data_IF_225378898954
#
_entry.id   IF_225378898954
#
_cell.length_a   1.000
_cell.length_b   1.000
_cell.length_c   1.000
_cell.angle_alpha   90.00
_cell.angle_beta   90.00
_cell.angle_gamma   90.00
#
_symmetry.space_group_name_H-M   'P 1'
#
loop_
_entity.id
_entity.type
_entity.pdbx_description
1 polymer ?
#
# COMPACT_ATOMS: atom_id res chain seq x y z
N UNK A 1 12.91 17.49 -34.12
CA UNK A 1 13.07 16.04 -32.61
C UNK A 1 11.83 16.03 -32.02
N UNK A 2 11.78 14.66 -31.70
CA UNK A 2 10.25 14.40 -31.16
C UNK A 2 11.04 14.57 -29.55
N UNK A 3 9.63 16.01 -29.05
CA UNK A 3 10.05 16.25 -27.78
C UNK A 3 9.84 14.48 -26.60
N UNK A 4 10.89 14.19 -25.87
CA UNK A 4 10.80 13.42 -24.81
C UNK A 4 8.73 14.11 -24.33
N UNK A 5 7.70 12.34 -24.03
CA UNK A 5 7.19 12.68 -23.44
C UNK A 5 7.57 11.97 -21.49
N UNK A 6 7.43 12.94 -20.50
CA UNK A 6 7.37 12.70 -19.50
C UNK A 6 6.36 12.34 -18.83
N UNK A 7 6.05 10.99 -18.25
CA UNK A 7 5.18 10.71 -16.92
C UNK A 7 5.37 10.63 -16.01
N UNK A 8 4.34 10.82 -14.55
CA UNK A 8 4.63 10.43 -12.99
C UNK A 8 4.16 9.60 -12.73
N UNK A 9 4.48 8.48 -12.48
CA UNK A 9 3.85 6.60 -12.66
C UNK A 9 3.70 6.74 -10.88
N UNK A 10 2.57 6.82 -10.40
CA UNK A 10 2.18 6.93 -9.08
C UNK A 10 1.87 5.11 -8.51
N UNK A 11 2.56 4.41 -8.02
CA UNK A 11 1.82 3.15 -7.50
C UNK A 11 1.56 3.34 -6.12
N UNK A 12 0.45 2.88 -6.02
CA UNK A 12 -0.72 2.63 -4.65
C UNK A 12 -1.63 1.69 -4.28
N UNK A 13 -1.48 1.12 -3.15
CA UNK A 13 -1.54 -0.41 -2.54
C UNK A 13 -2.12 -0.52 -1.05
N UNK A 14 -1.99 0.47 -0.68
CA UNK A 14 -1.83 0.64 0.86
C UNK A 14 -3.36 2.11 1.28
N UNK A 15 -3.90 2.25 2.35
CA UNK A 15 -4.65 3.60 2.63
C UNK A 15 -3.82 4.44 2.64
N UNK A 16 -2.50 4.66 3.37
CA UNK A 16 -1.65 5.22 3.44
C UNK A 16 -1.00 5.77 2.20
N UNK A 17 -0.84 4.92 1.25
CA UNK A 17 0.28 5.70 -0.09
C UNK A 17 -1.15 6.03 -0.99
N UNK A 18 -2.17 5.50 -1.19
CA UNK A 18 -3.22 6.48 -1.36
C UNK A 18 -3.23 7.62 -0.85
N UNK A 19 -3.28 7.83 0.18
CA UNK A 19 -3.25 9.51 1.09
C UNK A 19 -2.07 10.30 0.46
N UNK A 20 -0.81 9.75 0.45
CA UNK A 20 0.14 10.36 0.21
C UNK A 20 0.24 10.85 -1.53
N UNK A 21 -0.23 9.79 -2.51
CA UNK A 21 -0.71 9.98 -4.21
C UNK A 21 -1.42 10.93 -3.96
N UNK A 22 -2.75 10.97 -3.13
CA UNK A 22 -3.71 12.08 -3.49
C UNK A 22 -2.91 13.76 -3.26
N UNK A 23 -2.20 13.37 -1.98
CA UNK A 23 -1.78 14.76 -1.70
C UNK A 23 -0.72 15.30 -2.20
N UNK A 24 -0.11 14.31 -2.82
CA UNK A 24 0.88 14.91 -3.86
C UNK A 24 0.45 15.36 -5.02
N UNK A 25 -0.65 15.02 -5.64
CA UNK A 25 -1.23 15.07 -6.41
C UNK A 25 -1.77 16.74 -6.59
N UNK A 26 -3.07 16.66 -5.28
CA UNK A 26 -3.25 18.04 -4.77
C UNK A 26 -3.06 19.39 -4.85
N UNK A 27 -1.38 19.21 -4.05
CA UNK A 27 -0.47 20.17 -4.24
C UNK A 27 0.03 20.48 -5.59
N UNK A 28 0.30 19.32 -6.27
CA UNK A 28 1.51 20.08 -7.52
C UNK A 28 2.68 19.41 -7.33
N UNK A 29 2.26 18.09 -6.87
CA UNK A 29 4.16 17.94 -6.59
C UNK A 29 4.67 17.02 -7.84
N UNK A 30 3.21 16.58 -8.35
CA UNK A 30 3.04 15.56 -9.87
C UNK A 30 2.96 16.68 -11.34
N UNK A 31 3.85 16.80 -11.55
CA UNK A 31 3.73 17.99 -12.84
C UNK A 31 3.53 17.45 -14.29
N UNK A 32 3.89 15.97 -14.28
CA UNK A 32 3.73 15.64 -15.45
C UNK A 32 2.34 15.23 -16.24
N UNK A 33 2.36 13.93 -17.42
CA UNK A 33 1.18 13.46 -17.35
C UNK A 33 1.11 12.49 -15.94
N UNK A 34 0.00 12.13 -15.67
CA UNK A 34 0.08 10.75 -14.10
C UNK A 34 -0.50 9.86 -15.11
N UNK A 35 0.02 8.73 -14.27
CA UNK A 35 0.33 7.52 -14.77
C UNK A 35 -0.15 7.05 -13.23
N UNK A 36 -1.55 6.46 -12.96
CA UNK A 36 -1.76 6.05 -11.61
C UNK A 36 -1.84 4.30 -11.78
N UNK A 37 -1.04 3.17 -10.39
CA UNK A 37 -1.14 2.19 -10.77
C UNK A 37 -1.86 1.85 -8.99
N UNK A 38 -2.77 1.18 -9.28
CA UNK A 38 -3.90 0.79 -8.10
C UNK A 38 -3.46 -0.75 -8.11
N UNK A 39 -2.71 -1.40 -6.93
CA UNK A 39 -2.56 -2.07 -6.31
C UNK A 39 -3.92 -2.94 -5.22
N UNK A 40 -4.04 -4.14 -4.81
CA UNK A 40 -4.89 -4.80 -3.77
C UNK A 40 -6.00 -4.00 -3.50
N UNK A 41 -6.85 -4.13 -4.87
CA UNK A 41 -8.00 -3.53 -5.16
C UNK A 41 -8.20 -1.84 -4.50
N UNK A 42 -6.85 -1.49 -4.34
CA UNK A 42 -7.13 0.20 -4.30
C UNK A 42 -7.72 0.88 -5.36
N UNK A 43 -8.51 1.85 -5.43
CA UNK A 43 -9.54 2.49 -6.41
C UNK A 43 -8.84 3.59 -6.38
N UNK A 44 -8.97 4.61 -7.52
CA UNK A 44 -8.80 6.04 -7.89
C UNK A 44 -10.27 6.41 -8.47
N UNK A 45 -9.90 8.45 -8.10
CA UNK A 45 -11.19 8.74 -8.91
C UNK A 45 -10.67 9.46 -10.00
N UNK A 46 -10.82 8.53 -11.01
CA UNK A 46 -9.95 9.12 -12.34
C UNK A 46 -9.45 8.08 -13.07
N UNK A 47 -8.70 8.27 -14.44
CA UNK A 47 -8.06 7.02 -15.33
C UNK A 47 -6.96 6.15 -14.22
N UNK A 48 -6.77 4.88 -14.19
CA UNK A 48 -5.78 4.54 -13.49
C UNK A 48 -5.35 2.79 -14.30
N UNK A 49 -4.52 2.31 -14.01
CA UNK A 49 -4.78 0.79 -13.97
C UNK A 49 -4.39 -0.08 -12.81
N UNK A 50 -5.51 -0.69 -12.97
CA UNK A 50 -5.67 -2.17 -12.05
C UNK A 50 -4.83 -3.54 -11.77
N UNK A 51 -4.00 -3.67 -10.92
CA UNK A 51 -3.09 -4.54 -10.64
C UNK A 51 -3.38 -5.21 -9.67
N UNK A 52 -3.39 -6.70 -9.60
CA UNK A 52 -3.61 -7.40 -8.33
C UNK A 52 -2.57 -7.50 -6.95
N UNK A 53 -0.90 -7.22 -7.38
CA UNK A 53 -0.17 -6.38 -6.68
C UNK A 53 1.12 -6.36 -7.86
N UNK A 54 1.76 -5.60 -7.01
CA UNK A 54 3.45 -5.65 -7.44
C UNK A 54 4.31 -6.85 -7.93
N UNK A 55 3.40 -8.20 -7.65
CA UNK A 55 3.95 -8.88 -8.13
C UNK A 55 4.89 -9.61 -7.37
N UNK A 56 5.27 -9.48 -5.92
CA UNK A 56 6.72 -10.05 -5.19
C UNK A 56 6.88 -11.30 -5.75
N UNK A 57 8.03 -10.99 -5.90
CA UNK A 57 8.77 -12.54 -6.80
C UNK A 57 8.43 -13.31 -7.90
N UNK A 58 7.03 -12.89 -8.43
CA UNK A 58 5.99 -13.78 -9.28
C UNK A 58 6.49 -13.22 -10.63
N UNK A 59 7.01 -13.93 -11.46
CA UNK A 59 7.51 -13.43 -13.10
C UNK A 59 6.29 -13.32 -13.92
N UNK A 60 5.08 -13.72 -13.33
CA UNK A 60 3.86 -13.89 -14.31
C UNK A 60 3.02 -12.66 -13.96
N UNK A 61 3.07 -12.22 -12.74
CA UNK A 61 1.84 -11.01 -11.80
C UNK A 61 3.08 -9.76 -12.08
N UNK A 62 4.55 -9.83 -12.24
CA UNK A 62 5.18 -8.56 -12.94
C UNK A 62 5.17 -8.58 -13.94
N UNK A 63 4.85 -9.52 -15.07
CA UNK A 63 5.00 -9.34 -16.66
C UNK A 63 3.54 -8.73 -17.12
N UNK A 64 2.79 -8.65 -16.07
CA UNK A 64 1.22 -8.27 -16.20
C UNK A 64 1.57 -7.14 -15.86
N UNK A 65 1.85 -6.74 -14.99
CA UNK A 65 2.05 -5.34 -14.24
C UNK A 65 2.60 -4.48 -15.12
N UNK A 66 3.83 -4.98 -15.43
CA UNK A 66 4.26 -4.09 -16.96
C UNK A 66 4.15 -3.86 -18.22
N UNK A 67 3.38 -4.72 -18.36
CA UNK A 67 2.44 -5.19 -19.69
C UNK A 67 1.80 -4.06 -19.69
N UNK A 68 0.63 -3.30 -18.42
CA UNK A 68 -0.66 -2.68 -18.72
C UNK A 68 0.10 -1.46 -18.38
N UNK A 69 1.38 -1.27 -17.76
CA UNK A 69 1.84 0.08 -18.00
C UNK A 69 2.33 0.55 -19.37
N UNK A 70 3.09 -0.76 -20.06
CA UNK A 70 3.29 -0.32 -21.09
C UNK A 70 2.47 -0.47 -22.34
N UNK A 71 1.25 -0.86 -22.02
CA UNK A 71 0.46 -0.48 -23.08
C UNK A 71 0.16 1.54 -23.11
N UNK A 72 0.23 1.42 -22.26
CA UNK A 72 -0.29 3.01 -21.98
C UNK A 72 0.78 3.74 -22.54
N UNK A 73 2.10 3.64 -22.88
CA UNK A 73 3.24 4.12 -22.97
C UNK A 73 3.37 4.05 -24.61
N UNK A 74 3.06 2.59 -24.90
CA UNK A 74 2.79 2.55 -26.65
C UNK A 74 2.36 3.75 -27.31
N UNK A 75 3.22 4.24 -28.09
CA UNK A 75 2.73 5.53 -29.28
C UNK A 75 3.63 6.33 -29.24
N UNK A 76 4.66 6.54 -28.22
CA UNK A 76 5.15 7.71 -28.03
C UNK A 76 7.21 7.58 -28.32
N UNK A 77 7.26 8.36 -29.46
CA UNK A 77 8.60 7.85 -29.72
C UNK A 77 9.40 7.86 -28.78
N UNK A 78 9.59 9.41 -27.68
CA UNK A 78 10.81 9.48 -26.52
C UNK A 78 9.89 9.01 -25.43
N UNK A 79 10.01 8.28 -24.28
CA UNK A 79 9.69 8.11 -22.78
C UNK A 79 10.24 8.41 -21.56
N UNK A 80 9.99 9.43 -20.68
CA UNK A 80 10.58 9.33 -19.71
C UNK A 80 9.78 8.90 -18.66
N UNK A 81 9.65 8.25 -17.50
CA UNK A 81 8.93 7.73 -16.10
C UNK A 81 9.83 8.32 -14.84
N UNK A 82 8.92 9.31 -13.93
CA UNK A 82 9.42 9.38 -12.60
C UNK A 82 8.42 8.35 -11.92
N UNK A 83 8.97 7.84 -11.44
CA UNK A 83 8.60 7.04 -9.97
C UNK A 83 8.02 7.69 -8.60
N UNK A 84 7.34 7.14 -8.53
CA UNK A 84 6.39 7.16 -6.80
C UNK A 84 5.91 5.97 -6.03
N UNK A 85 6.91 5.31 -5.70
CA UNK A 85 6.41 3.91 -5.53
C UNK A 85 7.05 3.24 -3.60
N UNK A 86 5.80 2.37 -3.03
CA UNK A 86 6.20 2.39 -1.67
C UNK A 86 7.61 1.93 -1.62
N UNK A 87 8.67 0.98 -2.24
CA UNK A 87 9.36 0.17 -2.24
C UNK A 87 10.23 0.06 -3.72
N UNK A 88 11.53 -0.55 -4.01
CA UNK A 88 12.27 -0.79 -5.07
C UNK A 88 12.92 -2.67 -4.28
N UNK A 89 12.19 -3.33 -3.51
CA UNK A 89 12.66 -4.51 -2.93
C UNK A 89 12.58 -5.50 -3.57
N UNK A 90 11.82 -5.62 -4.75
CA UNK A 90 11.09 -6.55 -5.23
C UNK A 90 11.47 -6.67 -6.99
N UNK A 91 10.79 -7.77 -7.91
CA UNK A 91 11.36 -7.69 -9.35
C UNK A 91 10.96 -6.67 -9.87
N UNK A 92 10.07 -6.10 -9.83
CA UNK A 92 9.59 -4.56 -10.72
C UNK A 92 10.21 -3.91 -10.13
N UNK A 93 10.92 -3.81 -8.65
CA UNK A 93 11.86 -2.48 -8.34
C UNK A 93 13.26 -2.91 -9.31
N UNK A 94 13.66 -4.14 -9.57
CA UNK A 94 14.86 -4.38 -9.67
C UNK A 94 14.77 -4.37 -11.59
N UNK A 95 13.54 -4.60 -12.41
CA UNK A 95 13.57 -4.14 -13.50
C UNK A 95 13.27 -2.39 -13.62
N UNK A 96 12.80 -1.82 -12.77
CA UNK A 96 13.03 -0.64 -12.85
C UNK A 96 13.97 -0.02 -13.42
N UNK A 97 14.63 -0.84 -12.38
CA UNK A 97 16.18 -0.18 -12.12
C UNK A 97 17.56 -0.18 -13.21
N UNK A 98 16.93 -1.08 -13.96
CA UNK A 98 17.13 -1.35 -15.53
C UNK A 98 16.79 -0.90 -16.47
N UNK A 99 16.02 0.04 -16.16
CA UNK A 99 14.86 0.80 -17.40
C UNK A 99 15.54 1.56 -17.75
N UNK A 100 15.67 2.24 -18.79
CA UNK A 100 16.29 3.22 -19.44
C UNK A 100 15.76 4.46 -19.67
N UNK A 101 14.14 4.32 -19.41
CA UNK A 101 13.09 4.98 -19.76
C UNK A 101 13.03 6.05 -17.74
N UNK A 102 13.37 5.31 -17.56
CA UNK A 102 13.31 5.61 -15.74
C UNK A 102 14.46 6.65 -15.21
N UNK A 103 13.71 8.44 -15.04
CA UNK A 103 14.51 8.98 -14.75
C UNK A 103 14.70 9.79 -12.98
N UNK A 104 13.76 9.48 -12.46
CA UNK A 104 13.53 9.77 -11.38
C UNK A 104 12.88 8.52 -10.22
N UNK A 105 13.38 8.36 -9.18
CA UNK A 105 12.68 7.10 -8.12
C UNK A 105 12.69 8.20 -7.03
N UNK A 106 11.29 8.10 -6.26
CA UNK A 106 10.71 8.87 -5.18
C UNK A 106 9.86 7.75 -4.40
N UNK A 107 10.45 7.47 -3.21
CA UNK A 107 9.74 6.63 -1.94
C UNK A 107 9.15 7.17 -1.59
N UNK A 108 7.69 6.63 -1.40
CA UNK A 108 6.48 6.85 -0.06
C UNK A 108 6.32 5.62 0.64
N UNK A 109 5.79 6.73 1.90
CA UNK A 109 6.09 5.69 2.85
C UNK A 109 4.91 4.75 3.08
N UNK A 110 5.61 3.76 3.45
CA UNK A 110 4.22 2.97 3.51
C UNK A 110 4.43 1.84 4.63
N UNK A 111 3.70 2.14 5.91
CA UNK A 111 3.50 1.29 7.39
C UNK A 111 4.82 1.66 7.80
N UNK A 112 5.15 0.28 8.36
CA UNK A 112 5.99 0.14 9.59
C UNK A 112 7.78 0.22 8.53
N UNK A 113 7.81 -0.28 7.63
CA UNK A 113 8.87 -0.63 6.90
C UNK A 113 9.49 0.82 5.98
N UNK A 114 9.13 1.95 6.39
CA UNK A 114 9.46 3.15 6.51
C UNK A 114 10.36 3.68 7.57
N UNK A 115 9.75 3.24 8.55
CA UNK A 115 10.83 3.42 10.11
C UNK A 115 11.49 2.65 10.13
N UNK A 116 11.82 1.05 9.36
CA UNK A 116 13.02 0.39 9.91
C UNK A 116 14.01 0.89 9.21
N UNK A 117 15.29 1.19 10.11
CA UNK A 117 16.59 1.28 9.44
C UNK A 117 17.34 0.47 8.26
N UNK A 118 17.05 -0.55 9.03
CA UNK A 118 17.28 -1.96 8.10
C UNK A 118 16.54 -2.36 6.80
N UNK A 119 15.47 -1.61 6.23
CA UNK A 119 14.86 -1.57 5.08
C UNK A 119 15.87 -0.46 3.77
N UNK A 120 17.24 0.12 4.24
CA UNK A 120 17.89 1.19 3.39
C UNK A 120 19.36 0.78 3.66
N UNK A 121 19.51 -0.14 5.08
CA UNK A 121 21.20 -0.13 5.47
C UNK A 121 21.34 -1.72 5.15
N UNK A 122 20.66 -2.63 4.66
CA UNK A 122 20.84 -3.99 4.25
C UNK A 122 19.89 -4.25 3.59
N UNK A 123 20.80 -5.09 2.24
CA UNK A 123 19.93 -5.95 1.42
C UNK A 123 19.24 -7.19 1.72
N UNK A 124 17.88 -7.26 1.47
CA UNK A 124 16.79 -8.04 1.59
C UNK A 124 17.63 -9.68 0.78
N UNK A 125 17.32 -10.94 1.30
CA UNK A 125 17.63 -11.93 0.61
C UNK A 125 16.28 -12.38 -0.38
N UNK A 126 16.54 -12.49 -1.59
CA UNK A 126 15.49 -13.05 -2.61
C UNK A 126 15.57 -14.17 -3.14
N UNK A 127 14.78 -14.79 -3.31
CA UNK A 127 14.19 -15.49 -4.33
C UNK A 127 15.29 -15.95 -5.39
N UNK A 128 15.54 -16.79 -5.86
CA UNK A 128 16.34 -17.16 -6.90
C UNK A 128 14.93 -16.79 -7.85
N UNK A 129 15.09 -16.28 -9.37
CA UNK A 129 14.57 -15.94 -10.49
C UNK A 129 14.59 -16.89 -11.64
N UNK A 130 14.04 -17.56 -12.42
CA UNK A 130 14.40 -17.65 -13.71
C UNK A 130 14.90 -16.86 -14.40
N UNK A 131 15.70 -16.81 -14.75
CA UNK A 131 16.36 -15.34 -15.75
C UNK A 131 16.12 -15.87 -17.36
N UNK A 132 15.77 -16.82 -17.54
CA UNK A 132 15.38 -17.45 -18.70
C UNK A 132 13.91 -16.94 -19.10
N UNK A 133 13.07 -17.73 -18.19
CA UNK A 133 11.73 -17.39 -18.66
C UNK A 133 10.87 -15.77 -18.26
N UNK A 134 12.01 -14.88 -17.33
CA UNK A 134 11.31 -13.85 -17.68
C UNK A 134 11.99 -13.04 -18.87
N UNK A 135 13.10 -13.66 -19.12
CA UNK A 135 13.22 -12.48 -20.49
C UNK A 135 12.47 -13.30 -21.43
N UNK A 136 11.68 -14.24 -21.76
CA UNK A 136 10.82 -14.97 -22.41
C UNK A 136 9.85 -13.99 -22.68
N UNK A 137 9.03 -14.32 -21.27
CA UNK A 137 8.14 -13.13 -21.40
C UNK A 137 7.91 -11.84 -21.00
N UNK A 138 9.36 -11.11 -20.96
CA UNK A 138 9.44 -9.76 -21.01
C UNK A 138 9.71 -9.30 -22.21
N UNK A 139 10.20 -10.38 -23.46
CA UNK A 139 10.35 -10.21 -25.11
C UNK A 139 8.86 -10.36 -25.41
N UNK A 140 8.40 -11.86 -25.17
CA UNK A 140 6.71 -11.96 -25.82
C UNK A 140 5.95 -10.79 -25.67
N UNK A 141 6.11 -9.83 -24.58
CA UNK A 141 4.92 -9.19 -24.35
C UNK A 141 5.13 -7.58 -24.66
N UNK A 142 6.65 -7.36 -25.09
CA UNK A 142 7.00 -6.09 -25.81
C UNK A 142 7.76 -4.82 -24.48
N UNK A 143 7.79 -5.50 -23.46
CA UNK A 143 8.21 -4.86 -22.01
C UNK A 143 9.98 -4.59 -22.10
N UNK A 144 10.64 -5.30 -23.07
CA UNK A 144 11.73 -4.68 -22.76
C UNK A 144 12.36 -3.73 -23.92
N UNK A 145 11.54 -3.55 -24.72
CA UNK A 145 11.84 -2.63 -26.08
C UNK A 145 11.25 -1.40 -25.42
N UNK A 146 10.26 -1.56 -25.10
CA UNK A 146 9.06 -0.11 -24.36
C UNK A 146 9.85 0.65 -23.13
N UNK A 147 10.10 0.02 -22.55
CA UNK A 147 11.42 0.45 -20.67
C UNK A 147 12.23 0.50 -21.46
N UNK A 148 13.47 -0.29 -22.26
CA UNK A 148 14.47 -0.06 -22.69
C UNK A 148 15.13 -0.63 -21.45
N UNK A 149 14.65 -2.01 -21.32
CA UNK A 149 15.41 -2.98 -20.26
C UNK A 149 16.53 -3.37 -20.52
N UNK A 150 18.16 -2.76 -19.88
CA UNK A 150 19.48 -3.22 -20.24
C UNK A 150 19.27 -4.60 -20.19
N UNK A 151 19.82 -5.42 -20.78
CA UNK A 151 19.50 -6.96 -21.14
C UNK A 151 20.85 -7.52 -20.67
N UNK A 152 21.80 -7.00 -20.84
CA UNK A 152 23.07 -7.22 -19.89
C UNK A 152 22.75 -7.71 -18.62
N UNK A 153 22.49 -6.34 -17.88
CA UNK A 153 21.88 -6.30 -16.48
C UNK A 153 20.80 -7.30 -16.50
N UNK A 154 19.88 -7.35 -16.77
CA UNK A 154 18.98 -8.57 -17.16
C UNK A 154 19.20 -10.33 -16.49
N UNK A 155 20.53 -10.44 -17.55
CA UNK A 155 21.26 -11.56 -17.41
C UNK A 155 21.75 -11.66 -16.00
N UNK A 156 21.79 -10.63 -15.51
CA UNK A 156 22.68 -10.65 -13.75
C UNK A 156 21.80 -10.53 -12.68
N UNK A 157 20.58 -10.82 -13.17
CA UNK A 157 19.43 -10.37 -11.99
C UNK A 157 19.48 -10.63 -10.59
N UNK A 158 19.86 -12.09 -10.38
CA UNK A 158 19.85 -12.81 -8.98
C UNK A 158 21.34 -12.14 -8.81
N UNK A 159 22.32 -12.16 -9.34
CA UNK A 159 23.67 -11.03 -8.63
C UNK A 159 23.32 -9.72 -8.37
N UNK A 160 21.96 -9.43 -8.42
CA UNK A 160 21.68 -7.86 -8.16
C UNK A 160 21.50 -7.89 -6.45
N UNK A 161 21.85 -7.32 -5.68
CA UNK A 161 21.32 -6.65 -4.46
C UNK A 161 19.93 -6.45 -4.33
N UNK A 162 19.13 -6.64 -3.75
CA UNK A 162 17.58 -6.29 -3.34
C UNK A 162 17.66 -5.37 -2.24
N UNK A 163 17.19 -3.70 -2.61
CA UNK A 163 16.93 -3.27 -1.11
C UNK A 163 15.51 -2.86 -1.06
N UNK A 164 14.69 -2.84 -0.09
CA UNK A 164 13.59 -2.67 -0.22
C UNK A 164 13.42 -0.97 -0.21
N UNK A 165 14.36 0.14 0.06
CA UNK A 165 14.76 1.06 -0.12
C UNK A 165 16.50 1.53 -0.68
N UNK A 166 16.26 1.66 -1.87
CA UNK A 166 17.57 1.92 -1.94
C UNK A 166 17.91 3.03 -2.91
N UNK A 167 18.57 3.92 -1.92
CA UNK A 167 18.87 5.45 -2.01
C UNK A 167 20.33 5.41 -3.38
N UNK A 168 20.74 4.20 -3.49
CA UNK A 168 22.21 4.20 -4.73
C UNK A 168 21.20 3.91 -6.15
N UNK A 169 20.23 3.80 -6.07
CA UNK A 169 19.52 3.54 -7.40
C UNK A 169 20.04 4.75 -8.17
N UNK A 170 20.16 4.71 -9.65
CA UNK A 170 20.30 5.72 -10.67
C UNK A 170 18.97 7.04 -10.74
N UNK A 171 18.99 7.79 -10.21
CA UNK A 171 17.43 8.43 -10.52
C UNK A 171 16.77 8.58 -9.03
N UNK A 172 17.58 8.20 -7.91
CA UNK A 172 16.62 8.45 -6.50
C UNK A 172 16.96 10.15 -6.60
N UNK A 173 15.30 10.70 -6.05
CA UNK A 173 15.52 11.68 -6.06
C UNK A 173 14.79 12.32 -4.36
N UNK A 174 14.80 10.96 -3.89
CA UNK A 174 14.06 11.15 -2.30
C UNK A 174 12.82 10.77 -1.88
N UNK A 175 12.21 11.15 -0.68
CA UNK A 175 10.95 10.54 -0.76
C UNK A 175 10.23 11.27 -0.23
N UNK A 176 8.91 10.95 0.15
CA UNK A 176 7.70 11.27 0.73
C UNK A 176 7.02 10.77 1.76
N UNK A 177 6.66 11.23 2.99
CA UNK A 177 6.67 10.67 3.97
C UNK A 177 5.13 11.48 5.15
N UNK A 178 4.73 10.76 6.13
CA UNK A 178 3.43 11.54 6.77
C UNK A 178 4.43 11.96 7.77
N UNK A 179 5.41 11.21 8.41
CA UNK A 179 6.09 11.46 9.87
C UNK A 179 7.50 11.88 9.88
N UNK A 180 8.72 12.46 10.34
CA UNK A 180 9.37 13.19 10.83
C UNK A 180 10.14 11.86 11.23
N UNK A 181 9.97 10.84 11.41
CA UNK A 181 10.45 9.21 11.82
C UNK A 181 10.69 8.03 10.74
N UNK A 182 9.64 9.05 9.89
CA UNK A 182 9.99 7.78 8.71
C UNK A 182 11.45 8.00 7.50
N UNK A 183 11.79 7.27 6.88
CA UNK A 183 12.95 7.49 6.15
C UNK A 183 14.10 8.17 7.40
N UNK A 184 14.65 7.65 8.41
CA UNK A 184 15.72 7.94 9.05
C UNK A 184 17.22 8.12 8.45
N UNK A 185 17.22 7.36 7.44
CA UNK A 185 18.51 7.14 6.78
C UNK A 185 18.88 7.46 5.27
N UNK A 186 17.42 7.97 4.87
CA UNK A 186 17.61 8.51 3.41
C UNK A 186 17.32 10.17 3.38
N UNK A 187 18.25 10.76 2.50
CA UNK A 187 18.34 12.28 2.13
C UNK A 187 17.05 12.30 1.34
N UNK A 188 17.15 14.20 1.95
CA UNK A 188 15.45 14.51 0.67
C UNK A 188 14.83 14.05 1.29
N UNK A 189 14.10 13.88 2.16
CA UNK A 189 12.95 13.45 2.95
C UNK A 189 12.03 14.60 3.27
N UNK A 190 11.24 14.90 2.19
CA UNK A 190 9.93 15.85 2.35
C UNK A 190 8.63 15.50 3.41
N UNK A 191 8.48 15.76 4.35
CA UNK A 191 7.18 15.46 5.22
C UNK A 191 5.98 15.87 4.55
N UNK A 192 5.04 15.65 4.53
CA UNK A 192 3.84 16.14 4.02
C UNK A 192 2.48 16.68 4.84
N UNK A 193 2.30 17.61 5.25
CA UNK A 193 1.49 18.03 5.71
C UNK A 193 -0.05 17.74 5.47
N UNK A 194 -0.05 16.50 6.01
CA UNK A 194 -1.50 16.10 6.21
C UNK A 194 -2.33 16.59 7.26
N UNK A 195 -3.53 16.82 6.83
CA UNK A 195 -4.86 17.15 7.84
C UNK A 195 -5.77 15.75 8.02
N UNK A 196 -6.44 16.29 9.40
CA UNK A 196 -7.38 15.48 9.47
C UNK A 196 -8.54 15.93 8.63
N UNK A 197 -9.61 14.83 7.83
CA UNK A 197 -10.96 14.81 7.39
C UNK A 197 -11.84 14.35 7.94
N UNK A 198 -12.73 16.00 8.40
CA UNK A 198 -13.71 15.76 8.91
C UNK A 198 -14.78 15.55 7.97
N UNK A 199 -15.33 14.19 8.70
CA UNK A 199 -16.92 13.32 7.74
C UNK A 199 -17.51 12.57 8.67
N UNK A 200 -16.99 13.06 10.04
CA UNK A 200 -18.61 12.54 11.13
C UNK A 200 -18.44 13.93 11.39
N UNK A 201 -20.05 14.61 11.76
CA UNK A 201 -20.40 15.53 12.22
C UNK A 201 -20.70 15.43 14.10
N UNK A 202 -19.12 16.68 14.51
CA UNK A 202 -19.22 17.21 15.85
C UNK A 202 -19.98 16.32 16.84
N UNK A 203 -21.20 16.08 16.97
CA UNK A 203 -22.45 15.73 17.31
C UNK A 203 -22.37 14.50 17.83
N UNK A 204 -21.72 13.29 16.88
CA UNK A 204 -21.60 11.93 16.19
C UNK A 204 -20.58 11.16 17.22
N UNK A 205 -20.75 10.32 17.64
CA UNK A 205 -19.50 9.40 18.32
C UNK A 205 -19.43 7.81 17.07
N UNK A 206 -18.35 8.14 17.11
CA UNK A 206 -18.17 6.67 16.14
C UNK A 206 -17.05 5.70 16.05
N UNK A 207 -16.83 5.17 17.14
CA UNK A 207 -15.74 4.40 16.55
C UNK A 207 -15.44 3.53 15.64
N UNK A 208 -13.92 3.32 15.27
CA UNK A 208 -13.37 2.65 14.01
C UNK A 208 -12.54 1.42 15.02
N UNK A 209 -13.19 -0.20 14.26
CA UNK A 209 -12.32 -1.08 14.69
C UNK A 209 -11.73 -1.92 13.59
N UNK A 210 -10.41 -1.49 13.91
CA UNK A 210 -9.57 -2.04 12.88
C UNK A 210 -8.63 -2.99 13.04
N UNK A 211 -9.46 -4.13 12.49
CA UNK A 211 -9.14 -5.54 12.64
C UNK A 211 -7.59 -5.99 12.59
N UNK A 212 -7.03 -7.27 12.92
CA UNK A 212 -5.82 -7.69 12.38
C UNK A 212 -5.58 -8.08 11.13
N UNK A 213 -4.54 -8.66 10.62
CA UNK A 213 -4.27 -9.18 8.98
C UNK A 213 -4.63 -10.56 9.43
N UNK A 214 -6.16 -10.87 9.57
CA UNK A 214 -6.38 -12.55 9.58
C UNK A 214 -5.37 -13.39 8.29
N UNK A 215 -5.48 -13.36 7.11
CA UNK A 215 -5.17 -14.16 6.55
C UNK A 215 -3.89 -14.47 7.07
N UNK A 216 -2.49 -13.88 7.17
CA UNK A 216 -1.34 -14.30 8.23
C UNK A 216 -1.67 -15.34 9.55
N UNK A 217 -2.72 -15.30 10.09
CA UNK A 217 -2.83 -16.25 11.34
C UNK A 217 -3.41 -17.40 10.57
N UNK A 218 -4.13 -17.22 9.37
CA UNK A 218 -4.10 -18.39 8.87
C UNK A 218 -3.35 -19.05 8.68
N UNK A 219 -2.61 -18.62 7.53
CA UNK A 219 -1.13 -18.85 7.28
C UNK A 219 -0.40 -19.52 8.34
N UNK A 220 -0.23 -19.27 9.55
CA UNK A 220 0.77 -20.20 10.33
C UNK A 220 0.54 -20.54 11.21
N UNK A 221 -1.00 -20.52 11.35
CA UNK A 221 -1.84 -21.57 12.05
C UNK A 221 -2.75 -22.63 11.35
N UNK A 222 -2.69 -22.69 9.83
CA UNK A 222 -2.56 -23.75 9.17
C UNK A 222 -3.14 -24.89 9.29
N UNK A 223 -1.82 -25.92 10.34
CA UNK A 223 -1.81 -26.82 10.36
C UNK A 223 -2.85 -27.29 11.70
N UNK A 224 -2.65 -25.99 12.73
CA UNK A 224 -3.67 -25.91 14.05
C UNK A 224 -4.69 -25.33 14.17
N UNK A 225 -5.65 -26.19 13.46
CA UNK A 225 -7.47 -25.86 13.33
C UNK A 225 -7.88 -25.39 14.42
N UNK A 226 -7.59 -25.96 15.61
CA UNK A 226 -8.23 -25.76 16.60
C UNK A 226 -7.91 -24.68 17.16
N UNK A 227 -6.69 -24.36 16.93
CA UNK A 227 -5.95 -22.86 17.94
C UNK A 227 -6.64 -21.89 16.59
N UNK A 228 -6.23 -21.80 15.83
CA UNK A 228 -7.03 -21.20 14.98
C UNK A 228 -8.35 -20.03 14.96
N UNK A 229 -9.60 -21.56 15.38
CA UNK A 229 -10.96 -21.28 15.41
C UNK A 229 -10.84 -20.46 16.66
N UNK A 230 -10.10 -20.87 17.79
CA UNK A 230 -10.24 -20.58 18.85
C UNK A 230 -9.92 -18.51 19.11
N UNK A 231 -8.36 -18.80 18.01
CA UNK A 231 -8.43 -16.82 17.95
C UNK A 231 -9.50 -16.33 17.23
N UNK A 232 -10.11 -16.84 16.15
CA UNK A 232 -10.99 -16.35 15.34
C UNK A 232 -12.38 -16.40 16.02
N UNK A 233 -12.66 -16.91 17.11
CA UNK A 233 -13.76 -17.07 18.40
C UNK A 233 -13.62 -15.78 18.76
N UNK A 234 -12.39 -15.71 19.84
CA UNK A 234 -11.97 -14.97 20.78
C UNK A 234 -12.01 -12.71 19.79
N UNK A 235 -11.26 -13.41 18.88
CA UNK A 235 -11.42 -11.92 18.34
C UNK A 235 -13.24 -11.51 18.03
N UNK A 236 -14.19 -12.41 17.40
CA UNK A 236 -15.31 -11.89 17.03
C UNK A 236 -15.97 -11.78 18.44
N UNK A 237 -15.76 -12.28 20.01
CA UNK A 237 -16.09 -11.92 20.97
C UNK A 237 -15.96 -10.23 21.64
N UNK A 238 -14.47 -10.11 21.15
CA UNK A 238 -13.54 -8.80 21.37
C UNK A 238 -14.61 -7.88 20.28
N UNK A 239 -14.87 -8.27 19.37
CA UNK A 239 -15.57 -7.41 18.52
C UNK A 239 -16.95 -6.96 18.93
N UNK A 240 -17.67 -8.00 19.59
CA UNK A 240 -19.23 -7.55 19.69
C UNK A 240 -18.95 -7.29 21.40
N UNK A 241 -17.88 -7.22 22.55
CA UNK A 241 -17.66 -6.52 23.57
C UNK A 241 -17.27 -5.27 22.77
N UNK A 242 -16.80 -5.11 22.61
CA UNK A 242 -16.35 -3.31 21.92
C UNK A 242 -17.98 -2.86 21.29
N UNK A 243 -18.71 -3.57 20.33
CA UNK A 243 -20.01 -3.09 20.10
C UNK A 243 -20.81 -2.73 20.85
N UNK A 244 -20.78 -3.67 22.13
CA UNK A 244 -21.85 -2.99 23.63
C UNK A 244 -21.33 -2.02 23.96
N UNK A 245 -19.86 -1.94 24.25
CA UNK A 245 -19.25 -0.22 24.76
C UNK A 245 -19.73 0.68 24.08
N UNK A 246 -19.48 0.70 22.67
CA UNK A 246 -19.59 1.70 21.90
C UNK A 246 -21.36 2.06 21.92
N UNK A 247 -21.88 1.09 21.83
CA UNK A 247 -23.67 1.59 21.98
C UNK A 247 -24.14 1.83 23.49
N UNK A 248 -22.95 1.49 24.45
CA UNK A 248 -23.68 1.89 26.08
C UNK A 248 -22.78 3.71 25.98
N UNK A 249 -22.05 4.07 25.31
CA UNK A 249 -21.33 5.61 24.92
C UNK A 249 -22.36 6.21 24.05
N UNK A 250 -23.54 5.98 23.44
CA UNK A 250 -24.64 6.38 22.19
C UNK A 250 -23.78 6.38 21.34
N UNK A 251 -22.80 5.34 20.93
CA UNK A 251 -21.67 5.74 19.61
C UNK A 251 -22.16 4.78 18.52
N UNK A 252 -22.31 4.80 17.24
CA UNK A 252 -21.97 3.77 16.12
C UNK A 252 -20.02 2.92 16.33
N UNK A 253 -20.34 1.88 15.93
CA UNK A 253 -18.92 0.67 15.77
C UNK A 253 -19.08 1.00 13.72
N UNK A 254 -17.90 1.26 13.76
CA UNK A 254 -17.17 0.41 12.11
C UNK A 254 -16.45 -0.05 12.23
N UNK A 255 -16.61 -0.92 11.16
CA UNK A 255 -15.22 -2.49 11.41
C UNK A 255 -14.50 -2.26 9.94
N UNK A 256 -13.20 -2.78 9.98
CA UNK A 256 -12.53 -2.22 9.24
C UNK A 256 -11.68 -3.67 8.87
N UNK A 257 -11.89 -4.32 7.94
CA UNK A 257 -10.75 -5.44 7.69
C UNK A 257 -9.40 -5.09 6.97
N UNK A 258 -8.55 -5.35 6.89
CA UNK A 258 -7.35 -5.79 6.30
C UNK A 258 -7.53 -5.95 5.06
N UNK A 259 -7.04 -5.17 3.75
CA UNK A 259 -7.08 -5.14 2.54
C UNK A 259 -7.16 -6.68 1.90
N UNK A 260 -5.90 -7.32 2.66
CA UNK A 260 -5.53 -8.89 1.69
C UNK A 260 -6.84 -9.70 2.52
N UNK A 261 -7.82 -9.38 3.23
CA UNK A 261 -8.41 -10.26 4.29
C UNK A 261 -10.27 -9.91 3.39
N UNK A 262 -10.20 -8.57 3.37
CA UNK A 262 -11.37 -8.32 2.76
C UNK A 262 -11.38 -9.20 0.93
N UNK A 263 -10.09 -8.52 0.79
CA UNK A 263 -10.54 -9.77 -0.94
C UNK A 263 -10.06 -11.59 -0.44
N UNK A 264 -9.60 -12.01 0.58
CA UNK A 264 -9.96 -13.71 0.55
C UNK A 264 -10.69 -14.22 1.40
N UNK A 265 -11.53 -13.80 2.38
CA UNK A 265 -12.38 -14.14 3.50
C UNK A 265 -13.97 -13.89 2.61
N UNK A 266 -14.92 -14.60 2.39
CA UNK A 266 -16.28 -14.53 1.62
C UNK A 266 -17.00 -13.79 2.63
N UNK A 267 -17.99 -13.46 1.93
CA UNK A 267 -19.13 -12.35 2.78
C UNK A 267 -19.98 -12.96 3.92
N UNK A 268 -20.00 -14.57 3.55
CA UNK A 268 -20.85 -14.90 5.13
C UNK A 268 -19.78 -15.03 6.32
N UNK A 269 -18.56 -15.18 6.20
CA UNK A 269 -17.76 -15.23 7.26
C UNK A 269 -17.54 -13.19 8.14
N UNK A 270 -17.71 -12.38 6.97
CA UNK A 270 -17.47 -11.11 7.01
C UNK A 270 -19.05 -10.41 7.63
N UNK A 271 -19.85 -10.92 6.96
CA UNK A 271 -21.50 -11.12 8.03
C UNK A 271 -21.58 -11.28 9.54
N UNK A 272 -20.42 -12.39 9.75
CA UNK A 272 -20.54 -12.42 11.47
C UNK A 272 -19.93 -11.36 12.28
N UNK A 273 -18.87 -10.43 11.43
CA UNK A 273 -18.32 -8.93 12.12
C UNK A 273 -19.45 -8.13 12.17
N UNK A 274 -19.80 -7.82 10.71
CA UNK A 274 -20.59 -6.86 10.45
C UNK A 274 -22.06 -6.92 10.95
N UNK A 275 -22.41 -7.65 11.59
CA UNK A 275 -23.42 -8.12 12.76
C UNK A 275 -23.12 -7.46 13.93
N UNK A 276 -21.99 -6.75 14.49
CA UNK A 276 -21.89 -5.80 15.44
C UNK A 276 -21.36 -4.71 14.69
N UNK A 277 -22.02 -4.37 14.06
CA UNK A 277 -21.79 -2.84 13.42
C UNK A 277 -21.14 -2.53 12.24
N UNK A 278 -21.26 -1.01 11.21
CA UNK A 278 -21.16 -1.31 9.94
C UNK A 278 -19.83 -1.24 9.47
N UNK A 279 -19.49 -1.91 7.97
CA UNK A 279 -18.67 -2.06 7.50
C UNK A 279 -18.18 -1.12 7.13
N UNK A 280 -16.50 -1.17 6.70
CA UNK A 280 -16.02 0.23 6.38
C UNK A 280 -16.60 0.84 5.31
N UNK A 281 -16.55 0.27 4.30
CA UNK A 281 -16.88 0.30 2.96
C UNK A 281 -18.28 0.77 3.26
N UNK A 282 -19.15 -0.08 3.31
CA UNK A 282 -20.90 0.34 3.33
C UNK A 282 -20.88 2.12 4.42
N UNK A 283 -19.97 2.60 5.21
CA UNK A 283 -20.12 3.29 6.18
C UNK A 283 -19.54 4.46 5.25
N UNK A 284 -18.85 4.58 4.52
CA UNK A 284 -18.89 5.38 3.82
C UNK A 284 -19.22 5.66 2.30
N UNK A 285 -20.01 4.77 1.68
CA UNK A 285 -20.98 4.68 0.33
C UNK A 285 -22.21 5.32 1.12
N UNK A 286 -22.66 5.10 2.19
CA UNK A 286 -24.19 5.33 2.88
C UNK A 286 -23.90 7.43 2.90
N UNK A 287 -22.40 7.67 3.27
CA UNK A 287 -22.42 9.40 3.57
C UNK A 287 -21.28 9.87 2.25
N UNK A 288 -21.50 9.33 1.41
CA UNK A 288 -20.76 10.09 0.36
C UNK A 288 -19.88 10.35 0.48
N UNK A 289 -18.41 9.48 0.92
CA UNK A 289 -17.51 10.33 1.21
C UNK A 289 -16.16 9.26 0.67
N UNK A 290 -14.98 9.80 0.25
CA UNK A 290 -14.00 8.58 -0.12
C UNK A 290 -13.27 7.61 0.42
N UNK A 291 -13.25 6.34 0.08
CA UNK A 291 -12.95 5.26 1.50
C UNK A 291 -11.50 5.10 1.53
N UNK A 292 -10.83 5.62 0.84
CA UNK A 292 -9.12 5.12 -0.06
C UNK A 292 -8.72 6.00 1.20
N UNK A 293 -8.83 7.08 1.54
CA UNK A 293 -7.88 7.67 2.23
C UNK A 293 -7.63 6.71 3.80
N UNK A 294 -5.56 6.56 4.18
CA UNK A 294 -5.64 5.98 5.50
C UNK A 294 -6.46 6.57 6.64
N UNK A 295 -7.21 5.54 7.50
CA UNK A 295 -8.44 5.51 8.27
C UNK A 295 -8.52 6.74 9.31
N UNK A 296 -7.26 6.92 9.99
CA UNK A 296 -6.54 7.92 10.69
C UNK A 296 -6.42 9.40 10.43
N UNK A 297 -6.56 9.24 9.18
CA UNK A 297 -7.13 10.78 8.41
C UNK A 297 -8.38 11.20 8.97
N UNK A 298 -9.29 10.04 9.11
CA UNK A 298 -10.65 10.89 9.30
C UNK A 298 -11.05 11.26 10.44
N UNK A 299 -12.00 11.76 11.15
CA UNK A 299 -12.19 12.19 12.43
C UNK A 299 -12.91 11.28 13.16
N UNK A 300 -12.69 9.98 13.20
CA UNK A 300 -13.72 8.77 13.79
C UNK A 300 -13.08 9.15 15.44
N UNK A 301 -13.87 9.24 16.34
CA UNK A 301 -14.26 9.00 17.92
C UNK A 301 -12.81 8.66 18.53
N UNK A 302 -12.34 7.66 18.61
CA UNK A 302 -11.37 6.38 18.59
C UNK A 302 -11.46 5.22 17.58
N UNK A 303 -10.22 4.90 17.94
CA UNK A 303 -9.84 3.63 16.82
C UNK A 303 -9.72 2.54 17.70
N UNK A 304 -10.38 1.05 17.79
CA UNK A 304 -9.65 0.12 17.96
C UNK A 304 -8.93 -0.62 17.95
N UNK A 305 -7.54 -0.55 17.83
CA UNK A 305 -6.77 -1.24 17.36
C UNK A 305 -6.63 -2.23 17.99
N UNK A 306 -6.23 -3.52 17.07
CA UNK A 306 -5.97 -5.08 17.86
C UNK A 306 -4.70 -5.25 17.30
N UNK A 307 -3.74 -5.82 18.14
CA UNK A 307 -2.80 -5.87 18.36
C UNK A 307 -1.21 -4.19 17.78
N UNK A 308 -0.44 -4.50 17.70
CA UNK A 308 0.36 -4.15 17.23
C UNK A 308 0.30 -3.97 15.62
N UNK A 309 0.30 -2.60 15.25
CA UNK A 309 0.59 -2.70 13.63
C UNK A 309 1.15 -1.32 13.23
N UNK A 310 0.63 -1.27 11.64
CA UNK A 310 1.27 -0.05 11.30
C UNK A 310 -0.22 1.09 11.55
N UNK A 311 -1.31 0.66 11.16
CA UNK A 311 -2.61 1.32 11.75
C UNK A 311 -2.37 2.04 13.14
N UNK A 312 -1.93 1.23 13.86
CA UNK A 312 -1.22 2.00 15.72
C UNK A 312 -0.56 3.25 15.71
N UNK A 313 0.19 2.76 14.52
CA UNK A 313 1.28 4.18 14.46
C UNK A 313 0.81 5.18 13.47
N UNK A 314 0.01 5.30 12.77
CA UNK A 314 -0.97 6.44 11.93
C UNK A 314 -2.37 6.52 12.65
N UNK A 315 -2.69 5.83 13.58
CA UNK A 315 -4.09 7.11 14.58
C UNK A 315 -2.61 7.64 15.76
N UNK A 316 -1.63 7.14 16.26
CA UNK A 316 -1.11 7.86 17.25
C UNK A 316 -0.42 8.79 16.70
N UNK A 317 0.22 9.11 15.45
CA UNK A 317 0.38 10.01 15.26
C UNK A 317 -0.50 11.07 14.30
N UNK A 318 -1.71 10.85 13.56
CA UNK A 318 -2.31 12.03 13.15
C UNK A 318 -3.68 12.44 14.18
N UNK A 319 -4.07 11.34 14.95
CA UNK A 319 -4.84 11.46 16.24
C UNK A 319 -5.00 11.57 17.66
N UNK A 320 -3.27 11.28 18.05
CA UNK A 320 -3.10 11.31 19.37
C UNK A 320 -3.26 9.85 20.26
N UNK A 321 -2.59 9.19 21.16
CA UNK A 321 -3.04 8.54 21.96
C UNK A 321 -4.16 8.70 22.61
N UNK A 322 -4.87 9.29 23.05
CA UNK A 322 -6.06 9.38 23.69
C UNK A 322 -6.94 9.07 22.49
N UNK A 323 -6.99 9.09 21.44
CA UNK A 323 -7.73 8.46 20.55
C UNK A 323 -7.57 6.76 20.35
N UNK A 324 -7.21 6.50 20.95
CA UNK A 324 -6.53 4.59 20.82
C UNK A 324 -7.23 4.37 22.03
N UNK A 325 -7.77 2.88 21.75
CA UNK A 325 -8.19 1.78 22.24
C UNK A 325 -7.03 1.02 21.68
N UNK A 326 -5.66 0.34 22.59
CA UNK A 326 -5.39 -1.00 22.25
C UNK A 326 -6.06 -2.19 22.39
N UNK A 327 -6.26 -2.89 22.18
CA UNK A 327 -6.73 -4.46 21.90
C UNK A 327 -5.32 -5.77 21.90
N UNK A 328 -5.49 -6.18 23.12
CA UNK A 328 -3.77 -7.09 22.49
C UNK A 328 -4.96 -8.53 22.43
N UNK A 329 -4.49 -9.32 21.71
CA UNK A 329 -4.76 -10.97 21.27
C UNK A 329 -3.63 -11.92 21.90
N UNK A 330 -3.50 -11.94 23.47
CA UNK A 330 -2.31 -13.15 23.45
C UNK A 330 -2.90 -14.30 24.20
#
# INVERSE_FOLDING_TARGET
MATEKTFDLLYMHSPITYSIGRHLVENGYLENELLVVCGRNTQWDGPFISVENDGVWSISRTCDYLEKICAVLKGYAAIGLNLYVPHSGFLVGKLFSMAGVVRKVHYIEEGTAAYDPSNVLTPWTSPEIDVGLLTDELERRGILDVLQIDRQRLAGLNAMDSWFFNPRLPGFAGAFCVSDKAFPTLSEVTVLPMSTREIIPANETVWLCLLPCLINFVAEHEKNKPLLDKFLYGLLMMVRMQAALVKNVGGALVIKFHPADDAYFNEGFKNNFYAMGTGYRDFFDMNDFPVGYEPALYNFTKFIVVNDSSALLYVRQFRGEDSVVPVKLD
#
